data_IF_537667932863
#
_entry.id   IF_537667932863
#
_cell.length_a   1.000
_cell.length_b   1.000
_cell.length_c   1.000
_cell.angle_alpha   90.00
_cell.angle_beta   90.00
_cell.angle_gamma   90.00
#
_symmetry.space_group_name_H-M   'P 1'
#
loop_
_entity.id
_entity.type
_entity.pdbx_description
1 polymer ?
#
# COMPACT_ATOMS: atom_id res chain seq x y z
N UNK A 1 10.88 13.77 -5.03
CA UNK A 1 10.59 12.36 -4.24
C UNK A 1 12.07 11.89 -3.97
N UNK A 2 11.94 10.84 -2.76
CA UNK A 2 13.83 10.36 -2.30
C UNK A 2 13.09 9.05 -1.83
N UNK A 3 13.74 7.96 -2.05
CA UNK A 3 13.34 6.20 -1.61
C UNK A 3 14.75 6.31 -0.56
N UNK A 4 14.21 5.91 0.67
CA UNK A 4 15.26 5.38 1.66
C UNK A 4 15.20 3.63 1.38
N UNK A 5 16.47 3.32 1.13
CA UNK A 5 16.44 1.44 1.44
C UNK A 5 17.51 1.51 2.74
N UNK A 6 16.73 -0.50 2.86
CA UNK A 6 17.21 -1.19 3.65
C UNK A 6 17.59 -0.30 4.99
N UNK A 7 15.84 0.39 5.69
CA UNK A 7 15.30 0.64 7.20
C UNK A 7 14.66 -0.23 7.31
N UNK A 8 15.31 -0.55 8.77
CA UNK A 8 13.85 -0.99 9.63
C UNK A 8 13.22 0.18 10.63
N UNK A 9 13.85 0.78 10.96
CA UNK A 9 13.27 1.98 11.57
C UNK A 9 13.62 3.46 10.93
N UNK A 10 12.49 3.88 10.36
CA UNK A 10 12.58 5.42 9.26
C UNK A 10 12.84 6.66 10.01
N UNK A 11 12.41 6.42 11.30
CA UNK A 11 12.84 7.38 12.31
C UNK A 11 14.43 7.66 12.76
N UNK A 12 14.62 6.32 12.84
CA UNK A 12 16.10 6.54 13.62
C UNK A 12 17.27 6.37 12.28
N UNK A 13 18.30 7.08 12.64
CA UNK A 13 19.58 6.97 11.75
C UNK A 13 20.19 5.81 11.83
N UNK A 14 20.33 4.85 10.49
CA UNK A 14 20.48 3.34 10.92
C UNK A 14 21.78 3.14 9.89
N UNK A 15 22.52 2.80 10.31
CA UNK A 15 23.97 2.66 8.39
C UNK A 15 24.07 1.61 7.83
N UNK A 16 22.69 1.04 7.65
CA UNK A 16 22.10 0.36 6.31
C UNK A 16 21.24 0.68 5.80
N UNK A 17 20.89 2.41 6.02
CA UNK A 17 20.03 2.93 5.40
C UNK A 17 20.77 3.93 3.93
N UNK A 18 20.01 3.88 2.96
CA UNK A 18 20.57 4.51 1.50
C UNK A 18 19.23 5.28 1.03
N UNK A 19 19.70 6.69 1.35
CA UNK A 19 19.03 7.38 0.95
C UNK A 19 19.41 7.80 -0.21
N UNK A 20 18.14 8.01 -1.61
CA UNK A 20 18.49 7.99 -2.98
C UNK A 20 17.29 9.17 -3.70
N UNK A 21 17.58 9.89 -4.24
CA UNK A 21 17.02 10.63 -5.21
C UNK A 21 16.28 9.82 -6.38
N UNK A 22 15.01 10.34 -6.38
CA UNK A 22 14.65 9.61 -8.02
C UNK A 22 14.64 10.82 -8.88
N UNK A 23 15.49 9.94 -10.21
CA UNK A 23 15.55 10.68 -11.04
C UNK A 23 14.64 10.87 -12.41
N UNK A 24 13.31 9.81 -12.51
CA UNK A 24 12.63 9.66 -13.20
C UNK A 24 11.33 8.86 -12.22
N UNK A 25 10.06 9.04 -12.30
CA UNK A 25 8.44 8.74 -12.07
C UNK A 25 8.53 8.45 -13.17
N UNK A 26 7.93 7.00 -13.45
CA UNK A 26 7.58 6.37 -14.88
C UNK A 26 6.08 5.35 -14.49
N UNK A 27 4.82 6.07 -14.03
CA UNK A 27 3.68 5.58 -14.07
C UNK A 27 3.61 5.14 -15.48
N UNK A 28 2.42 3.62 -15.13
CA UNK A 28 1.99 2.70 -16.31
C UNK A 28 1.02 3.88 -17.20
N UNK A 29 1.67 3.94 -18.80
CA UNK A 29 0.64 4.28 -19.89
C UNK A 29 -0.71 4.41 -19.59
N UNK A 30 -1.09 3.40 -18.87
CA UNK A 30 -2.58 2.82 -18.71
C UNK A 30 -3.46 3.57 -17.03
N UNK A 31 -2.26 4.21 -17.07
CA UNK A 31 -2.82 4.63 -15.52
C UNK A 31 -3.69 5.59 -15.33
N UNK A 32 -4.78 5.21 -14.90
CA UNK A 32 -6.04 6.72 -14.43
C UNK A 32 -6.41 6.93 -12.97
N UNK A 33 -6.31 8.36 -13.06
CA UNK A 33 -5.98 8.55 -11.79
C UNK A 33 -7.67 8.96 -10.81
N UNK A 34 -9.07 8.69 -11.72
CA UNK A 34 -10.06 8.85 -11.27
C UNK A 34 -10.64 7.65 -10.67
N UNK A 35 -10.00 6.08 -10.95
CA UNK A 35 -10.76 5.38 -10.52
C UNK A 35 -9.33 3.98 -10.05
N UNK A 36 -8.20 4.62 -9.91
CA UNK A 36 -6.81 4.21 -9.70
C UNK A 36 -6.85 2.70 -10.36
N UNK A 37 -7.31 2.77 -11.23
CA UNK A 37 -6.62 1.41 -12.69
C UNK A 37 -5.79 1.75 -12.80
N UNK A 38 -5.30 0.44 -13.36
CA UNK A 38 -3.38 0.20 -13.61
C UNK A 38 -2.12 0.90 -12.69
N UNK A 39 -2.57 1.50 -11.30
CA UNK A 39 -1.64 1.78 -10.29
C UNK A 39 -0.50 1.06 -9.96
N UNK A 40 0.51 1.54 -10.80
CA UNK A 40 1.62 0.68 -10.93
C UNK A 40 2.52 1.58 -11.27
N UNK A 41 4.14 2.12 -10.89
CA UNK A 41 4.52 2.96 -11.06
C UNK A 41 6.49 2.69 -11.06
N UNK A 42 6.82 2.55 -11.91
CA UNK A 42 8.91 2.20 -11.68
C UNK A 42 9.49 3.76 -11.37
N UNK A 43 10.18 3.62 -10.53
CA UNK A 43 10.69 5.05 -10.02
C UNK A 43 12.64 4.06 -10.32
N UNK A 44 12.73 5.10 -11.78
CA UNK A 44 14.38 5.30 -11.51
C UNK A 44 14.96 6.05 -10.78
N UNK A 45 16.29 5.53 -9.95
CA UNK A 45 16.98 6.09 -8.85
C UNK A 45 18.20 7.32 -9.98
N UNK A 46 18.54 7.82 -8.87
CA UNK A 46 20.06 8.76 -9.93
C UNK A 46 20.94 8.08 -10.01
N UNK A 47 21.10 7.24 -8.67
CA UNK A 47 22.28 6.49 -8.76
C UNK A 47 22.06 5.09 -8.42
N UNK A 48 22.83 3.73 -8.34
CA UNK A 48 22.58 2.85 -7.76
C UNK A 48 22.48 2.21 -6.64
N UNK A 49 21.65 1.47 -6.05
CA UNK A 49 21.72 1.06 -4.62
C UNK A 49 22.95 0.07 -4.24
N UNK A 50 24.02 0.28 -2.99
CA UNK A 50 24.36 -0.86 -3.05
C UNK A 50 24.19 -1.52 -2.56
N UNK A 51 24.34 -3.08 -3.24
CA UNK A 51 23.90 -4.32 -2.66
C UNK A 51 24.44 -4.52 -1.27
N UNK A 52 23.37 -5.16 -0.46
CA UNK A 52 24.17 -5.72 0.97
C UNK A 52 23.32 -6.42 1.67
N UNK A 53 23.33 -6.66 2.86
CA UNK A 53 22.59 -7.76 3.36
C UNK A 53 21.72 -7.21 3.81
N UNK A 54 21.03 -5.98 3.82
CA UNK A 54 19.69 -5.08 4.23
C UNK A 54 19.10 -4.47 2.80
N UNK A 55 20.34 -4.68 1.48
CA UNK A 55 19.58 -3.81 0.45
C UNK A 55 19.73 -4.74 -0.42
N UNK A 56 18.92 -5.64 -0.94
CA UNK A 56 18.42 -6.40 -2.20
C UNK A 56 17.55 -6.34 -3.12
N UNK A 57 17.43 -6.79 -4.48
CA UNK A 57 16.15 -7.36 -5.43
C UNK A 57 15.22 -7.74 -4.54
N UNK A 58 13.80 -7.04 -4.57
CA UNK A 58 12.64 -8.38 -5.04
C UNK A 58 12.48 -9.36 -6.40
N UNK A 59 12.88 -10.69 -6.32
CA UNK A 59 12.23 -11.23 -7.51
C UNK A 59 10.70 -11.18 -7.72
N UNK A 60 10.45 -10.58 -9.17
CA UNK A 60 9.32 -10.44 -9.63
C UNK A 60 8.51 -11.96 -10.09
N UNK A 61 7.15 -12.32 -10.26
CA UNK A 61 6.70 -13.53 -10.94
C UNK A 61 6.97 -13.33 -12.19
N UNK A 62 6.97 -14.80 -12.33
CA UNK A 62 6.76 -14.85 -14.37
C UNK A 62 5.99 -14.69 -14.02
N UNK A 63 5.44 -14.14 -15.79
CA UNK A 63 4.36 -14.19 -16.41
C UNK A 63 3.04 -15.05 -15.96
N UNK A 64 2.01 -14.93 -15.90
CA UNK A 64 0.93 -16.10 -15.86
C UNK A 64 0.69 -16.81 -14.22
N UNK A 65 1.77 -16.47 -13.24
CA UNK A 65 1.91 -17.17 -11.53
C UNK A 65 0.33 -16.48 -11.21
N UNK A 66 -0.77 -17.69 -11.10
CA UNK A 66 -1.93 -17.14 -10.65
C UNK A 66 -1.42 -17.70 -8.80
N UNK A 67 -1.47 -17.26 -7.85
CA UNK A 67 -2.35 -17.11 -6.66
C UNK A 67 -3.69 -17.73 -6.28
N UNK A 68 -3.87 -18.96 -5.75
CA UNK A 68 -5.34 -19.31 -5.27
C UNK A 68 -5.91 -18.66 -4.25
N UNK A 69 -7.29 -19.22 -3.99
CA UNK A 69 -8.10 -18.84 -2.74
C UNK A 69 -7.35 -19.67 -1.96
N UNK A 70 -7.32 -19.08 -0.19
CA UNK A 70 -7.03 -19.64 0.50
C UNK A 70 -5.51 -19.94 0.68
N UNK A 71 -4.54 -19.09 -0.13
CA UNK A 71 -3.30 -19.05 0.35
C UNK A 71 -2.63 -17.52 1.06
N UNK A 72 -1.71 -18.11 1.53
CA UNK A 72 -1.57 -17.40 2.72
C UNK A 72 -0.12 -16.51 1.92
N UNK A 73 -0.62 -14.74 2.40
CA UNK A 73 0.87 -14.45 1.93
C UNK A 73 0.88 -12.75 2.51
N UNK A 74 1.87 -12.65 3.13
CA UNK A 74 2.59 -11.48 4.08
C UNK A 74 2.60 -9.90 3.33
N UNK A 75 2.32 -9.07 3.85
CA UNK A 75 2.19 -7.99 3.53
C UNK A 75 3.03 -6.59 4.64
N UNK A 76 3.69 -6.36 4.34
CA UNK A 76 4.90 -5.09 5.20
C UNK A 76 4.64 -3.87 4.36
N UNK A 77 5.46 -3.33 5.69
CA UNK A 77 5.02 -1.82 5.20
C UNK A 77 5.37 -0.69 7.13
N UNK A 78 5.00 0.02 6.53
CA UNK A 78 5.43 1.49 7.82
C UNK A 78 3.74 2.20 7.85
N UNK A 79 2.97 1.46 7.79
CA UNK A 79 1.37 1.58 8.01
C UNK A 79 0.88 1.95 9.01
N UNK A 80 -0.52 2.14 8.82
CA UNK A 80 -1.40 1.98 10.19
C UNK A 80 -1.37 0.70 11.19
N UNK A 81 -1.14 0.60 11.83
CA UNK A 81 -1.24 -0.71 12.77
C UNK A 81 -2.96 -0.73 13.50
N UNK A 82 -3.60 0.09 13.32
CA UNK A 82 -4.91 0.27 14.09
C UNK A 82 -5.71 1.61 13.15
N UNK A 83 -7.13 1.15 12.65
CA UNK A 83 -7.67 2.41 12.50
C UNK A 83 -7.47 3.50 12.93
N UNK A 84 -7.18 4.49 12.30
CA UNK A 84 -6.99 5.95 12.52
C UNK A 84 -5.77 6.44 13.40
N UNK A 85 -4.90 5.54 13.64
CA UNK A 85 -3.88 5.19 14.65
C UNK A 85 -2.83 6.58 13.88
N UNK A 86 -1.90 6.19 14.50
CA UNK A 86 -0.47 7.00 14.06
C UNK A 86 0.49 5.37 13.13
N UNK A 87 1.10 6.43 11.75
CA UNK A 87 1.66 5.00 11.19
C UNK A 87 3.04 4.70 11.49
N UNK A 88 3.44 3.39 11.65
CA UNK A 88 4.64 2.73 12.81
C UNK A 88 6.11 3.10 12.08
N UNK A 89 7.20 3.40 13.07
CA UNK A 89 8.32 3.91 12.84
C UNK A 89 9.43 2.54 12.26
N UNK A 90 9.03 1.68 12.88
CA UNK A 90 9.30 0.24 12.73
C UNK A 90 8.69 -1.06 11.74
N UNK A 91 9.22 -1.24 10.56
CA UNK A 91 8.71 -2.45 9.66
C UNK A 91 7.58 -2.78 10.76
N UNK A 92 6.42 -3.39 10.01
CA UNK A 92 5.69 -4.05 10.72
C UNK A 92 5.13 -5.19 9.34
N UNK A 93 4.51 -6.34 9.46
CA UNK A 93 4.48 -7.35 8.57
C UNK A 93 3.04 -7.93 9.12
N UNK A 94 2.12 -8.36 8.52
CA UNK A 94 1.01 -9.09 8.58
C UNK A 94 0.53 -10.15 7.52
N UNK A 95 -0.03 -11.56 7.76
CA UNK A 95 0.01 -12.96 6.88
C UNK A 95 -1.93 -12.50 6.91
N UNK A 96 -1.92 -12.78 5.51
CA UNK A 96 -3.53 -11.73 4.64
C UNK A 96 -3.87 -13.59 3.87
N UNK A 97 -5.03 -13.71 3.92
CA UNK A 97 -5.48 -14.68 3.37
C UNK A 97 -6.03 -14.56 1.59
N UNK A 98 -5.33 -15.01 0.53
CA UNK A 98 -6.21 -14.96 -0.19
C UNK A 98 -7.74 -15.45 -0.68
N UNK A 99 -8.47 -14.09 -0.99
CA UNK A 99 -9.56 -14.26 -1.04
C UNK A 99 -10.57 -14.70 -2.30
N UNK A 100 -11.72 -15.51 -2.58
CA UNK A 100 -12.76 -15.36 -3.60
C UNK A 100 -12.82 -14.11 -4.30
N UNK A 101 -12.50 -14.27 -5.76
CA UNK A 101 -12.48 -12.74 -6.66
C UNK A 101 -14.60 -12.63 -6.49
N UNK A 102 -15.43 -13.96 -6.24
CA UNK A 102 -17.08 -13.68 -6.41
C UNK A 102 -17.16 -12.75 -4.89
N UNK A 103 -16.61 -13.02 -4.61
CA UNK A 103 -16.55 -12.41 -2.94
C UNK A 103 -16.34 -10.93 -2.63
N UNK A 104 -14.82 -10.63 -3.25
CA UNK A 104 -14.56 -9.48 -3.67
C UNK A 104 -15.41 -8.63 -4.53
N UNK A 105 -15.27 -9.11 -5.63
CA UNK A 105 -16.99 -8.70 -6.31
C UNK A 105 -17.54 -8.69 -5.96
N UNK A 106 -18.16 -8.90 -4.71
CA UNK A 106 -19.55 -8.61 -4.34
C UNK A 106 -19.91 -7.21 -3.09
N UNK A 107 -18.17 -7.22 -2.76
CA UNK A 107 -17.98 -5.91 -2.12
C UNK A 107 -17.72 -5.01 -2.35
N UNK A 108 -17.07 -4.98 -3.19
CA UNK A 108 -16.22 -3.79 -4.01
C UNK A 108 -16.79 -3.45 -5.56
N UNK A 109 -18.01 -4.14 -5.59
CA UNK A 109 -18.30 -3.33 -7.26
C UNK A 109 -18.94 -2.29 -6.71
N UNK A 110 -18.58 -1.44 -8.09
CA UNK A 110 -18.01 -1.74 -9.49
C UNK A 110 -16.47 -1.72 -9.64
N UNK A 111 -15.81 -0.81 -8.64
CA UNK A 111 -14.45 -0.75 -8.57
C UNK A 111 -13.26 -2.01 -8.52
N UNK A 112 -14.15 -3.59 -8.11
CA UNK A 112 -12.77 -4.67 -8.35
C UNK A 112 -12.62 -5.09 -9.59
N UNK A 113 -11.66 -5.16 -10.08
CA UNK A 113 -11.50 -6.05 -11.40
C UNK A 113 -10.22 -7.01 -11.08
N UNK A 114 -10.83 -8.54 -11.09
CA UNK A 114 -9.69 -9.41 -10.92
C UNK A 114 -9.06 -9.78 -12.04
N UNK A 115 -8.82 -9.01 -12.92
CA UNK A 115 -8.05 -9.21 -14.40
C UNK A 115 -7.19 -8.25 -13.72
N UNK A 116 -6.48 -7.13 -13.12
CA UNK A 116 -5.58 -6.86 -12.45
C UNK A 116 -5.30 -6.45 -10.89
N UNK A 117 -6.50 -6.63 -10.24
CA UNK A 117 -6.57 -6.89 -8.88
C UNK A 117 -6.68 -8.17 -8.15
N UNK A 118 -5.87 -8.34 -7.32
CA UNK A 118 -5.51 -9.80 -5.60
C UNK A 118 -6.65 -9.09 -4.69
N UNK A 119 -7.69 -10.00 -4.26
CA UNK A 119 -7.93 -9.18 -2.69
C UNK A 119 -7.44 -9.97 -1.72
N UNK A 120 -7.11 -9.86 -0.62
CA UNK A 120 -6.20 -10.76 0.13
C UNK A 120 -7.17 -9.93 1.40
N UNK A 121 -7.28 -10.85 2.75
CA UNK A 121 -7.68 -10.34 4.50
C UNK A 121 -7.97 -11.39 5.22
N UNK A 122 -7.98 -11.43 6.31
CA UNK A 122 -8.05 -12.22 7.55
C UNK A 122 -9.24 -12.63 7.18
N UNK A 123 -10.17 -13.89 7.21
CA UNK A 123 -11.49 -14.14 7.30
C UNK A 123 -11.78 -13.93 8.84
N UNK A 124 -11.00 -14.24 9.92
CA UNK A 124 -11.13 -14.24 11.17
C UNK A 124 -11.11 -12.75 11.33
N UNK A 125 -10.72 -12.05 11.35
CA UNK A 125 -10.66 -10.54 11.33
C UNK A 125 -11.71 -10.15 10.84
N UNK A 126 -12.88 -10.09 11.70
CA UNK A 126 -13.63 -9.08 11.68
C UNK A 126 -14.22 -7.72 12.05
N UNK A 127 -12.78 -7.27 11.35
CA UNK A 127 -12.98 -5.40 11.43
C UNK A 127 -13.91 -5.49 10.60
N UNK A 128 -15.73 -5.12 11.26
CA UNK A 128 -16.88 -4.33 10.62
C UNK A 128 -15.88 -3.09 10.88
N UNK A 129 -15.34 -2.61 9.26
CA UNK A 129 -15.09 -0.80 9.16
C UNK A 129 -16.17 -0.39 9.40
N UNK A 130 -17.37 -0.56 10.18
CA UNK A 130 -18.29 0.44 10.99
C UNK A 130 -17.59 1.45 11.98
N UNK A 131 -17.00 2.70 11.76
CA UNK A 131 -17.82 3.34 12.76
C UNK A 131 -16.76 5.16 12.05
N UNK A 132 -18.14 6.17 12.17
CA UNK A 132 -17.31 7.06 11.40
C UNK A 132 -16.63 7.96 12.01
N UNK A 133 -15.70 8.66 11.48
CA UNK A 133 -15.17 10.08 11.19
C UNK A 133 -16.42 11.20 11.18
N UNK A 134 -17.03 11.68 12.26
CA UNK A 134 -17.92 13.06 12.59
C UNK A 134 -19.11 12.77 13.24
N UNK A 135 -19.14 12.46 14.72
CA UNK A 135 -19.83 12.96 15.63
C UNK A 135 -21.55 12.85 15.75
N UNK A 136 -21.88 12.45 16.91
CA UNK A 136 -22.91 11.46 17.29
C UNK A 136 -24.39 12.24 17.71
N UNK A 137 -25.54 11.48 17.12
CA UNK A 137 -26.89 11.84 17.31
C UNK A 137 -27.69 10.52 16.91
N UNK A 138 -28.00 10.05 17.45
CA UNK A 138 -29.21 9.14 18.14
C UNK A 138 -30.23 8.84 16.66
N UNK A 139 -30.67 7.84 16.53
CA UNK A 139 -31.57 6.66 15.51
C UNK A 139 -32.63 7.87 15.30
N UNK A 140 -33.66 6.99 14.14
CA UNK A 140 -34.24 5.58 13.48
C UNK A 140 -33.90 4.83 12.28
N UNK A 141 -34.98 4.33 12.24
CA UNK A 141 -34.97 3.06 11.08
C UNK A 141 -35.97 3.98 10.17
N UNK A 142 -35.45 3.35 8.80
CA UNK A 142 -35.94 3.93 7.36
C UNK A 142 -35.92 4.98 6.79
N UNK A 143 -35.00 5.11 5.70
CA UNK A 143 -35.53 6.25 4.76
C UNK A 143 -34.82 6.26 3.33
N UNK A 144 -35.55 6.44 2.13
CA UNK A 144 -35.46 6.16 0.71
C UNK A 144 -34.04 6.42 0.13
N UNK A 145 -34.30 5.53 -1.20
CA UNK A 145 -33.21 4.71 -2.04
C UNK A 145 -32.34 6.18 -2.93
N UNK A 146 -32.99 6.65 -2.72
CA UNK A 146 -32.94 7.93 -3.79
C UNK A 146 -31.19 9.08 -3.38
N UNK A 147 -30.93 8.82 -2.33
CA UNK A 147 -29.96 10.19 -1.69
C UNK A 147 -28.64 9.21 -1.54
N UNK A 148 -29.06 7.99 -1.84
CA UNK A 148 -27.78 6.94 -1.55
C UNK A 148 -26.56 6.77 -2.52
N UNK A 149 -26.89 7.78 -3.74
CA UNK A 149 -26.36 7.64 -5.04
C UNK A 149 -25.29 8.65 -5.02
N UNK A 150 -25.57 9.64 -4.29
CA UNK A 150 -24.50 10.77 -4.44
C UNK A 150 -23.60 11.05 -3.44
N UNK A 151 -23.19 10.39 -2.23
CA UNK A 151 -22.85 10.18 -0.73
C UNK A 151 -21.69 9.17 -1.23
N UNK A 152 -21.99 8.21 -2.52
CA UNK A 152 -20.76 6.84 -2.41
C UNK A 152 -19.58 7.56 -3.47
N UNK A 153 -20.06 8.78 -3.79
CA UNK A 153 -18.84 9.69 -4.85
C UNK A 153 -17.22 10.19 -3.91
N UNK A 154 -17.42 10.04 -2.63
CA UNK A 154 -16.51 10.77 -1.63
C UNK A 154 -15.70 9.87 -0.71
N UNK A 155 -15.96 8.70 -0.79
CA UNK A 155 -15.20 8.05 0.15
C UNK A 155 -14.44 6.72 -0.58
N UNK A 156 -14.10 6.74 -1.32
CA UNK A 156 -12.46 6.43 -2.41
C UNK A 156 -11.63 7.66 -1.44
N UNK A 157 -11.11 7.14 -0.51
CA UNK A 157 -10.02 7.61 0.23
C UNK A 157 -9.15 6.14 0.55
N UNK A 158 -8.81 5.94 -1.54
CA UNK A 158 -7.73 5.15 -1.48
C UNK A 158 -6.39 5.70 -0.63
N UNK A 159 -6.17 5.31 0.97
CA UNK A 159 -4.92 6.21 1.20
C UNK A 159 -4.51 5.83 2.61
N UNK A 160 -4.60 4.40 3.21
CA UNK A 160 -3.62 3.65 4.29
C UNK A 160 -3.02 2.57 3.75
N UNK A 161 -1.71 2.52 3.82
CA UNK A 161 -0.90 1.42 4.03
C UNK A 161 -1.67 0.85 5.13
N UNK A 162 -2.20 -0.47 5.64
CA UNK A 162 -2.57 -0.62 7.01
C UNK A 162 -2.15 -2.10 6.79
N UNK A 163 -1.45 -2.51 8.51
CA UNK A 163 -0.54 -3.67 8.78
C UNK A 163 -1.41 -4.06 9.89
N UNK A 164 -2.97 -3.96 9.83
CA UNK A 164 -3.94 -4.42 11.13
C UNK A 164 -3.95 -5.88 11.70
N UNK A 165 -3.66 -5.69 13.02
CA UNK A 165 -2.85 -6.97 13.66
C UNK A 165 -1.51 -7.73 13.22
N UNK A 166 -0.70 -6.83 12.21
CA UNK A 166 0.82 -7.35 12.38
C UNK A 166 1.67 -7.36 13.60
N UNK A 167 2.41 -7.61 13.52
CA UNK A 167 3.73 -7.61 14.40
C UNK A 167 5.56 -6.98 13.34
N UNK A 168 5.95 -6.79 14.04
CA UNK A 168 7.35 -6.20 14.00
C UNK A 168 8.11 -7.03 13.22
N UNK A 169 8.87 -6.83 12.09
CA UNK A 169 9.46 -7.82 11.71
C UNK A 169 11.33 -8.00 12.12
N UNK A 170 12.02 -8.95 12.02
CA UNK A 170 13.19 -9.42 12.16
C UNK A 170 13.93 -8.42 11.67
N UNK A 171 14.42 -7.11 12.16
CA UNK A 171 15.08 -5.97 11.01
C UNK A 171 16.31 -6.44 10.19
N UNK A 172 16.10 -5.46 9.34
CA UNK A 172 16.67 -5.79 7.70
C UNK A 172 16.05 -7.52 7.16
N UNK A 173 15.44 -8.21 7.46
CA UNK A 173 14.34 -9.00 7.28
C UNK A 173 13.88 -9.46 5.56
N UNK A 174 13.91 -8.27 5.62
CA UNK A 174 12.78 -7.60 4.44
C UNK A 174 13.61 -6.54 3.07
N UNK A 175 14.97 -7.13 2.88
CA UNK A 175 15.78 -6.00 2.31
C UNK A 175 15.71 -5.62 0.99
N UNK A 176 14.30 -5.61 0.22
CA UNK A 176 13.81 -5.14 -0.81
C UNK A 176 12.91 -3.75 -0.30
N UNK A 177 12.09 -3.95 0.54
CA UNK A 177 11.57 -2.52 0.97
C UNK A 177 12.33 -1.25 0.78
N UNK A 178 11.04 -0.25 0.39
CA UNK A 178 11.66 0.79 0.33
C UNK A 178 10.51 1.89 0.67
N UNK A 179 10.94 2.38 1.25
CA UNK A 179 9.93 3.97 1.98
C UNK A 179 10.69 5.22 1.17
N UNK A 180 9.08 5.54 0.43
CA UNK A 180 9.31 6.65 -0.40
C UNK A 180 8.58 8.05 0.48
N UNK A 181 9.65 8.82 0.35
CA UNK A 181 8.78 10.21 0.72
C UNK A 181 8.92 11.57 -0.65
N UNK A 182 7.23 11.78 -1.04
CA UNK A 182 7.27 12.84 -1.53
C UNK A 182 7.02 14.02 -1.34
N UNK A 183 7.14 14.74 -1.53
CA UNK A 183 7.53 16.73 -1.35
C UNK A 183 6.04 17.17 -2.06
N UNK A 184 5.33 17.45 -1.66
CA UNK A 184 3.72 17.93 -2.75
C UNK A 184 3.85 19.67 -2.81
N UNK A 185 3.75 20.31 -4.09
CA UNK A 185 3.59 21.63 -4.17
C UNK A 185 2.55 22.47 -2.67
N UNK A 186 2.77 22.88 -1.85
CA UNK A 186 2.37 23.27 -0.61
C UNK A 186 2.91 22.98 0.70
N UNK A 187 4.03 22.15 0.47
CA UNK A 187 4.80 21.82 1.84
C UNK A 187 4.42 20.05 2.58
N UNK A 188 3.19 19.36 2.17
CA UNK A 188 2.66 18.46 2.07
C UNK A 188 3.90 17.75 2.48
N UNK A 189 4.27 16.76 3.06
CA UNK A 189 4.43 14.72 2.60
C UNK A 189 3.70 14.24 2.68
N UNK A 190 3.95 13.20 1.25
CA UNK A 190 3.67 12.10 1.42
C UNK A 190 4.31 11.03 1.46
N UNK A 191 3.90 9.46 2.32
CA UNK A 191 4.72 8.65 2.53
C UNK A 191 4.00 7.30 1.72
N UNK A 192 4.94 6.79 1.19
CA UNK A 192 4.31 5.34 0.40
C UNK A 192 5.43 4.15 0.20
N UNK A 193 4.93 2.95 0.36
CA UNK A 193 6.14 1.98 0.32
C UNK A 193 6.52 1.65 -1.09
N UNK A 194 7.31 0.53 -1.17
CA UNK A 194 7.87 0.20 -2.64
C UNK A 194 8.63 -0.91 -2.14
N UNK A 195 9.00 -1.59 -3.30
CA UNK A 195 9.84 -2.49 -3.96
C UNK A 195 11.17 -2.49 -4.69
N UNK A 196 12.43 -2.67 -3.82
CA UNK A 196 13.51 -2.32 -4.69
C UNK A 196 13.51 -3.68 -5.78
N UNK A 197 13.45 -3.21 -7.33
CA UNK A 197 13.19 -5.03 -8.35
C UNK A 197 14.67 -4.99 -9.04
N UNK A 198 15.31 -3.62 -8.85
CA UNK A 198 16.79 -3.96 -9.43
C UNK A 198 17.33 -2.85 -9.02
N UNK A 199 19.00 -2.76 -9.15
CA UNK A 199 19.65 -1.89 -8.94
C UNK A 199 19.68 -0.47 -8.78
N UNK A 200 18.71 -0.10 -9.80
CA UNK A 200 17.99 1.49 -10.04
C UNK A 200 16.93 1.45 -9.86
N UNK A 201 16.01 0.56 -10.23
CA UNK A 201 14.76 0.54 -10.10
C UNK A 201 13.72 0.43 -8.92
N UNK A 202 12.71 0.98 -8.40
CA UNK A 202 11.81 0.33 -7.34
C UNK A 202 10.36 1.02 -7.70
N UNK A 203 9.52 -0.13 -7.72
CA UNK A 203 8.29 -0.43 -8.24
C UNK A 203 7.72 -0.18 -7.12
N UNK A 204 6.43 0.70 -7.59
CA UNK A 204 5.50 1.12 -6.09
C UNK A 204 3.97 1.71 -7.22
N UNK A 205 3.13 1.94 -6.18
CA UNK A 205 2.01 2.24 -7.08
C UNK A 205 2.37 4.09 -7.98
N UNK A 206 1.32 4.19 -8.74
CA UNK A 206 1.38 5.50 -9.54
C UNK A 206 0.52 6.83 -8.63
N UNK A 207 -0.26 6.27 -7.73
CA UNK A 207 -0.68 7.40 -6.91
C UNK A 207 0.27 8.04 -6.00
N UNK A 208 1.36 7.06 -5.21
CA UNK A 208 2.29 8.00 -5.09
C UNK A 208 3.00 9.39 -5.21
N UNK A 209 2.66 9.16 -6.61
CA UNK A 209 2.96 10.89 -7.57
C UNK A 209 2.45 11.84 -6.58
N UNK A 210 0.76 11.90 -6.00
CA UNK A 210 0.48 12.96 -5.63
C UNK A 210 -0.98 13.51 -7.03
#
# INVERSE_FOLDING_TARGET
MTVMLGAHDITAQEETQQVIPVAKAIPHPAYNPEDDSNDIMILKLERKAKMTKAVRPLKLPRRKVHVKPGDVCSVAGWGMMVPGGNYADRLQEVKMTIQNDQKCESYYRPYYNKANQICAGDPKIKTVSTLPSSNPSSLPEKMSPVLILLTFMLLLGAGAEEIIGGHEVSPHSRPYMAFIESLHVGGNKSRCGGFLVQDKFVLTAAHCMG
#
